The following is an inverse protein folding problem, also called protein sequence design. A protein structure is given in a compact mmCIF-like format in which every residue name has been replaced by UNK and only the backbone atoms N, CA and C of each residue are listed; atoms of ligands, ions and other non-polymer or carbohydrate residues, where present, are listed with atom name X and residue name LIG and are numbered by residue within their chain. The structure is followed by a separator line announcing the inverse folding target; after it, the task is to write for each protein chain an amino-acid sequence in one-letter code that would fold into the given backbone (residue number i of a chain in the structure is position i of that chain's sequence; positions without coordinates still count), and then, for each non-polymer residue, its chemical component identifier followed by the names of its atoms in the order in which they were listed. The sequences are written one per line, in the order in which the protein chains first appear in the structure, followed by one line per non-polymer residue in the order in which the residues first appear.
data_IF_534784151690
#
_entry.id   IF_534784151690
#
_cell.length_a   1.000
_cell.length_b   1.000
_cell.length_c   1.000
_cell.angle_alpha   90.00
_cell.angle_beta   90.00
_cell.angle_gamma   90.00
#
_symmetry.space_group_name_H-M   'P 1'
#
loop_
_entity.id
_entity.type
_entity.pdbx_description
1 polymer ?
#
# COMPACT_ATOMS: atom_id res chain seq x y z
N UNK A 1 -5.99 4.96 15.16
CA UNK A 1 -7.72 4.47 14.64
C UNK A 1 -7.94 5.30 14.04
N UNK A 2 -9.30 4.40 13.08
CA UNK A 2 -9.25 5.43 11.75
C UNK A 2 -11.28 5.62 11.16
N UNK A 3 -12.29 6.05 11.40
CA UNK A 3 -13.30 5.44 10.45
C UNK A 3 -13.48 5.75 9.14
N UNK A 4 -13.76 4.42 8.02
CA UNK A 4 -13.32 4.73 6.60
C UNK A 4 -14.66 4.44 6.59
N UNK A 5 -15.48 5.31 5.35
CA UNK A 5 -16.76 5.29 4.69
C UNK A 5 -16.72 4.22 3.48
N UNK A 6 -17.88 3.02 3.52
CA UNK A 6 -17.61 2.40 2.21
C UNK A 6 -19.17 2.69 1.88
N UNK A 7 -19.56 2.00 0.34
CA UNK A 7 -20.66 2.08 -0.37
C UNK A 7 -21.59 0.84 0.39
N UNK A 8 -22.87 1.48 1.16
CA UNK A 8 -23.38 0.75 1.77
C UNK A 8 -24.57 0.09 0.97
N UNK A 9 -24.83 -0.84 1.17
CA UNK A 9 -26.28 -2.07 0.28
C UNK A 9 -27.33 -1.15 0.55
N UNK A 10 -27.52 -0.63 1.19
CA UNK A 10 -28.65 0.37 1.62
C UNK A 10 -29.19 2.01 0.75
N UNK A 11 -27.88 2.04 -0.10
CA UNK A 11 -27.77 3.51 -0.83
C UNK A 11 -27.31 4.81 0.03
N UNK A 12 -26.58 4.27 1.01
CA UNK A 12 -26.00 5.27 2.17
C UNK A 12 -25.27 4.76 2.64
N UNK A 13 -23.82 5.61 2.79
CA UNK A 13 -22.63 4.93 2.78
C UNK A 13 -22.29 4.73 4.38
N UNK A 14 -21.75 3.82 5.15
CA UNK A 14 -21.50 3.04 5.99
C UNK A 14 -20.15 3.19 6.31
N UNK A 15 -19.72 4.12 7.65
CA UNK A 15 -18.73 4.09 8.57
C UNK A 15 -18.77 3.14 9.22
N UNK A 16 -17.22 2.47 8.84
CA UNK A 16 -16.36 1.10 9.73
C UNK A 16 -15.41 1.61 10.82
N UNK A 17 -15.87 1.74 12.09
CA UNK A 17 -14.73 2.34 12.96
C UNK A 17 -13.85 0.91 13.21
N UNK A 18 -12.40 1.30 13.42
CA UNK A 18 -11.45 0.70 13.30
C UNK A 18 -10.54 1.22 14.33
N UNK A 19 -10.46 0.46 15.92
CA UNK A 19 -9.82 0.74 17.19
C UNK A 19 -8.04 0.35 16.96
N UNK A 20 -7.18 1.93 17.61
CA UNK A 20 -6.11 1.75 17.50
C UNK A 20 -5.54 -0.08 17.67
N UNK A 21 -5.93 -0.82 18.43
CA UNK A 21 -5.22 -2.04 19.26
C UNK A 21 -5.44 -3.16 17.69
N UNK A 22 -6.65 -3.07 16.51
CA UNK A 22 -6.40 -3.57 15.50
C UNK A 22 -5.62 -3.33 14.40
N UNK A 23 -5.45 -1.91 14.06
CA UNK A 23 -4.03 -1.45 14.06
C UNK A 23 -2.51 -1.97 13.99
N UNK A 24 -2.47 -1.94 14.94
CA UNK A 24 -1.12 -2.56 15.92
C UNK A 24 -0.53 -3.81 15.60
N UNK A 25 -2.01 -4.66 16.08
CA UNK A 25 -2.09 -6.37 15.54
C UNK A 25 -1.91 -6.34 14.47
N UNK A 26 -2.40 -5.74 12.83
CA UNK A 26 -2.22 -5.57 11.58
C UNK A 26 -1.26 -5.80 11.35
N UNK A 27 0.07 -4.58 12.19
CA UNK A 27 1.24 -4.03 11.30
C UNK A 27 2.50 -4.63 12.22
N UNK A 28 2.18 -4.62 13.18
CA UNK A 28 3.67 -4.91 14.46
C UNK A 28 3.39 -6.65 14.56
N UNK A 29 4.79 -7.17 14.57
CA UNK A 29 5.18 -8.57 14.67
C UNK A 29 3.94 -9.16 14.16
N UNK A 30 3.90 -8.39 12.85
CA UNK A 30 2.90 -9.95 12.11
C UNK A 30 3.47 -11.11 10.86
N UNK A 31 2.99 -11.97 10.75
CA UNK A 31 3.70 -12.91 10.16
C UNK A 31 3.53 -13.15 8.59
N UNK A 32 2.72 -11.73 7.83
CA UNK A 32 2.49 -12.15 6.58
C UNK A 32 3.55 -11.75 5.62
N UNK A 33 4.29 -10.43 6.47
CA UNK A 33 5.42 -9.77 5.69
C UNK A 33 6.37 -9.15 6.77
N UNK A 34 8.08 -9.44 6.97
CA UNK A 34 8.34 -8.77 7.58
C UNK A 34 8.87 -7.26 7.37
N UNK A 35 8.34 -6.47 8.38
CA UNK A 35 8.53 -5.15 8.46
C UNK A 35 9.53 -4.53 9.32
N UNK A 36 10.45 -4.07 9.24
CA UNK A 36 11.56 -3.20 10.39
C UNK A 36 11.95 -2.18 9.79
N UNK A 37 12.76 -1.89 10.29
CA UNK A 37 13.80 -0.06 10.20
C UNK A 37 14.41 -0.33 8.33
N UNK A 38 14.64 -1.59 7.76
CA UNK A 38 14.83 -0.92 6.26
C UNK A 38 13.91 -1.19 5.49
N UNK A 39 12.43 -1.07 5.91
CA UNK A 39 11.49 -1.30 5.24
C UNK A 39 10.91 0.43 4.64
N UNK A 40 11.13 0.15 3.19
CA UNK A 40 10.41 1.54 2.79
C UNK A 40 9.05 0.92 1.80
N UNK A 41 7.94 1.92 2.13
CA UNK A 41 6.94 1.56 1.62
C UNK A 41 6.94 2.74 0.61
N UNK A 42 6.24 2.34 -0.10
CA UNK A 42 5.40 3.42 -1.04
C UNK A 42 3.83 3.31 -1.14
N UNK A 43 3.50 4.84 -0.72
CA UNK A 43 1.71 4.89 -0.64
C UNK A 43 1.08 5.34 -1.83
N UNK A 44 0.94 4.15 -2.09
CA UNK A 44 -0.04 4.19 -3.41
C UNK A 44 -1.04 4.17 -3.71
N UNK A 45 -2.10 4.36 -2.92
CA UNK A 45 -3.14 4.29 -3.01
C UNK A 45 -4.11 5.39 -1.87
N UNK A 46 -5.16 5.59 -2.02
CA UNK A 46 -5.57 6.96 -1.55
C UNK A 46 -5.87 6.50 -0.11
N UNK A 47 -5.54 7.36 0.94
CA UNK A 47 -6.03 7.41 2.24
C UNK A 47 -7.34 6.95 2.84
N UNK A 48 -8.44 7.07 1.88
CA UNK A 48 -9.51 7.03 1.89
C UNK A 48 -10.37 5.71 1.64
N UNK A 49 -9.13 4.88 1.66
CA UNK A 49 -8.91 3.13 1.46
C UNK A 49 -8.36 2.56 2.50
N UNK A 50 -8.58 1.48 2.89
CA UNK A 50 -8.22 0.67 4.40
C UNK A 50 -6.52 0.23 3.94
N UNK A 51 -5.94 -0.08 2.48
CA UNK A 51 -4.95 -0.63 2.24
C UNK A 51 -3.84 0.44 2.87
N UNK A 52 -4.25 1.69 2.70
CA UNK A 52 -3.47 2.95 2.94
C UNK A 52 -3.17 2.48 4.59
N UNK A 53 -3.78 1.87 5.71
CA UNK A 53 -3.13 1.24 7.08
C UNK A 53 -2.27 0.49 6.89
N UNK A 54 -1.88 -0.36 6.06
CA UNK A 54 -0.97 -1.24 5.96
C UNK A 54 0.56 -0.21 5.74
N UNK A 55 -0.30 0.67 4.29
CA UNK A 55 1.33 1.35 3.62
C UNK A 55 1.99 2.30 5.02
N UNK A 56 0.95 3.11 5.90
CA UNK A 56 1.16 4.10 6.50
C UNK A 56 1.72 3.50 7.70
N UNK A 57 1.09 2.43 8.29
CA UNK A 57 1.70 2.06 9.39
C UNK A 57 2.64 1.15 9.72
N UNK A 58 2.35 0.19 8.25
CA UNK A 58 3.47 -1.07 8.47
C UNK A 58 4.82 -0.21 8.51
N UNK A 59 5.00 0.78 7.73
CA UNK A 59 6.47 1.75 7.83
C UNK A 59 6.73 2.33 8.92
N UNK A 60 5.63 3.45 9.43
CA UNK A 60 5.95 4.56 10.13
C UNK A 60 5.88 3.38 12.04
N UNK A 61 4.90 2.16 12.35
CA UNK A 61 5.47 1.73 13.38
C UNK A 61 6.23 0.48 13.67
N UNK A 62 7.11 0.38 12.23
CA UNK A 62 8.11 -0.29 12.62
C UNK A 62 10.03 -0.06 12.25
N UNK A 63 9.93 1.29 12.36
CA UNK A 63 10.75 2.43 12.19
C UNK A 63 10.97 2.51 10.74
N UNK A 64 10.52 2.28 9.77
CA UNK A 64 10.81 2.45 8.38
C UNK A 64 10.47 3.62 7.65
N UNK A 65 10.84 3.96 6.81
CA UNK A 65 9.92 5.10 5.55
C UNK A 65 9.32 5.16 4.57
N UNK A 66 8.45 5.90 4.71
CA UNK A 66 7.16 6.33 4.20
C UNK A 66 7.33 6.83 2.94
N UNK A 67 7.13 6.93 1.72
CA UNK A 67 7.65 7.93 0.05
C UNK A 67 5.97 7.82 -0.13
N UNK A 68 5.21 9.01 -0.12
CA UNK A 68 3.82 9.72 -0.63
C UNK A 68 4.43 9.78 -1.69
N UNK A 69 3.79 8.95 -3.02
CA UNK A 69 3.11 8.95 -4.34
C UNK A 69 2.17 10.30 -4.86
N UNK A 70 2.89 10.53 -6.05
CA UNK A 70 1.18 11.36 -6.99
C UNK A 70 0.78 10.31 -7.79
N UNK A 71 -0.52 10.53 -8.22
CA UNK A 71 -1.13 9.63 -8.74
C UNK A 71 -0.71 9.95 -10.50
N UNK A 72 -0.22 10.47 -10.68
CA UNK A 72 0.49 10.83 -11.88
C UNK A 72 1.92 9.62 -12.02
N UNK A 73 2.65 9.65 -10.99
CA UNK A 73 3.60 8.84 -10.30
C UNK A 73 3.44 7.62 -10.84
N UNK A 74 2.03 7.02 -10.45
CA UNK A 74 1.74 5.65 -9.85
C UNK A 74 1.29 5.16 -11.13
N UNK A 75 0.57 5.31 -12.35
CA UNK A 75 0.68 5.62 -13.83
C UNK A 75 1.19 5.68 -14.59
N UNK A 76 2.47 6.43 -14.72
CA UNK A 76 3.35 6.17 -15.77
C UNK A 76 4.50 5.10 -15.30
N UNK A 77 5.03 3.89 -15.61
CA UNK A 77 6.05 3.06 -15.41
C UNK A 77 7.28 3.65 -15.16
N UNK A 78 7.61 4.44 -16.08
CA UNK A 78 9.13 5.31 -16.20
C UNK A 78 9.22 6.23 -14.76
N UNK A 79 7.48 6.82 -14.14
CA UNK A 79 7.85 7.90 -13.13
C UNK A 79 8.20 6.44 -12.25
N UNK A 80 6.86 5.87 -11.99
CA UNK A 80 7.31 4.94 -11.10
C UNK A 80 8.88 3.97 -10.91
N UNK A 81 9.18 3.94 -11.72
CA UNK A 81 10.38 3.24 -11.91
C UNK A 81 11.99 4.00 -10.97
N UNK A 82 11.29 5.05 -11.67
CA UNK A 82 12.39 6.11 -11.23
C UNK A 82 12.31 6.53 -9.30
N UNK A 83 11.01 6.89 -8.58
CA UNK A 83 10.08 6.83 -7.41
C UNK A 83 11.11 5.82 -6.93
N UNK A 84 10.61 4.32 -7.38
CA UNK A 84 11.03 3.06 -6.71
C UNK A 84 12.69 3.73 -6.34
N UNK A 85 13.21 3.06 -7.65
CA UNK A 85 14.54 3.59 -7.65
C UNK A 85 15.52 4.74 -6.73
N UNK A 86 14.76 5.78 -6.61
CA UNK A 86 15.23 7.07 -6.14
C UNK A 86 15.61 6.84 -4.75
N UNK A 87 14.45 6.11 -4.01
CA UNK A 87 13.97 6.18 -2.39
C UNK A 87 14.18 4.52 -1.82
N UNK A 88 14.67 4.12 -3.09
CA UNK A 88 15.12 2.42 -2.18
C UNK A 88 13.82 1.85 -1.49
N UNK A 89 12.79 2.05 -2.11
CA UNK A 89 11.46 1.03 -1.98
C UNK A 89 11.23 -0.03 -2.54
N UNK A 90 10.99 -1.14 -1.02
CA UNK A 90 11.63 -2.33 -1.58
C UNK A 90 10.03 -3.59 -0.83
N UNK A 91 8.90 -2.22 -0.68
CA UNK A 91 7.81 -2.65 -0.38
C UNK A 91 6.57 -1.94 -0.70
N UNK A 92 5.64 -2.96 -1.47
CA UNK A 92 4.15 -2.23 -2.23
C UNK A 92 3.05 -3.15 -1.71
N UNK A 93 2.03 -2.24 -1.51
CA UNK A 93 0.84 -2.64 -1.55
C UNK A 93 0.07 -2.63 -3.11
N UNK A 94 -0.42 -2.85 -3.78
CA UNK A 94 -1.53 -2.67 -5.28
C UNK A 94 -2.81 -3.62 -5.30
N UNK A 95 -4.11 -2.97 -5.67
CA UNK A 95 -5.14 -3.25 -6.41
C UNK A 95 -4.26 -4.47 -7.50
N UNK A 96 -5.20 -5.31 -7.56
CA UNK A 96 -5.11 -6.84 -8.52
C UNK A 96 -5.37 -5.92 -10.09
N UNK A 97 -5.90 -4.61 -10.12
CA UNK A 97 -6.18 -3.95 -11.12
C UNK A 97 -4.83 -2.88 -11.72
N UNK A 98 -4.28 -2.56 -10.47
CA UNK A 98 -2.93 -1.84 -10.78
C UNK A 98 -2.00 -2.51 -11.10
N UNK A 99 -1.72 -3.91 -9.90
CA UNK A 99 -0.92 -4.36 -10.42
C UNK A 99 -0.96 -5.07 -12.02
N UNK A 100 -2.04 -5.84 -12.86
CA UNK A 100 -2.16 -6.02 -13.86
C UNK A 100 -2.00 -5.14 -14.99
N UNK A 101 -2.05 -4.20 -14.85
CA UNK A 101 -1.89 -2.52 -15.69
C UNK A 101 -0.14 -2.73 -16.06
N UNK A 102 0.66 -2.49 -14.79
CA UNK A 102 2.06 -2.23 -14.26
C UNK A 102 2.63 -3.67 -15.09
N UNK A 103 2.15 -4.70 -14.76
CA UNK A 103 2.20 -6.10 -15.38
C UNK A 103 2.38 -5.97 -17.08
N UNK A 104 1.26 -5.38 -17.55
CA UNK A 104 1.28 -5.80 -19.01
C UNK A 104 1.91 -4.71 -19.92
N UNK A 105 2.33 -3.65 -18.98
CA UNK A 105 3.36 -2.31 -19.83
C UNK A 105 4.25 -2.63 -19.57
N UNK A 106 5.40 -2.97 -18.35
CA UNK A 106 6.33 -2.74 -17.97
C UNK A 106 6.32 -3.53 -16.69
N UNK A 107 6.63 -4.47 -16.50
CA UNK A 107 6.63 -5.60 -14.93
C UNK A 107 8.03 -5.68 -14.38
N UNK A 108 9.36 -5.01 -15.18
CA UNK A 108 10.65 -4.67 -14.87
C UNK A 108 10.58 -2.83 -13.69
N UNK A 109 10.04 -2.83 -13.54
CA UNK A 109 9.01 -1.82 -12.19
C UNK A 109 9.45 -2.18 -11.15
N UNK A 110 8.64 -3.09 -11.15
CA UNK A 110 8.59 -3.71 -9.88
C UNK A 110 9.72 -5.28 -8.89
N UNK A 111 10.53 -5.36 -10.12
CA UNK A 111 12.04 -6.24 -9.51
C UNK A 111 12.72 -5.46 -8.62
N UNK A 112 13.14 -4.35 -8.23
CA UNK A 112 13.55 -3.68 -6.70
C UNK A 112 12.99 -3.93 -5.87
N UNK A 113 11.51 -4.82 -5.78
CA UNK A 113 10.69 -4.86 -4.79
C UNK A 113 11.46 -6.39 -3.91
N UNK A 114 11.41 -6.51 -2.40
CA UNK A 114 11.27 -7.59 -1.28
C UNK A 114 10.01 -8.16 -1.41
N UNK A 115 9.24 -6.96 -1.14
CA UNK A 115 7.69 -7.40 -0.94
C UNK A 115 6.70 -6.81 -1.44
N UNK A 116 6.00 -7.51 -2.64
CA UNK A 116 4.44 -7.18 -3.04
C UNK A 116 3.64 -7.69 -2.56
N UNK A 117 2.67 -6.91 -1.91
CA UNK A 117 1.40 -7.29 -1.55
C UNK A 117 0.17 -7.24 -2.80
N UNK A 118 -0.95 -7.89 -2.97
CA UNK A 118 -1.99 -7.30 -4.43
C UNK A 118 -2.74 -8.20 -3.60
N UNK A 119 -4.21 -7.31 -3.90
CA UNK A 119 -5.34 -7.63 -3.41
C UNK A 119 -6.24 -6.32 -4.25
N UNK A 120 -7.94 -6.54 -3.32
CA UNK A 120 -8.79 -5.45 -3.50
C UNK A 120 -9.46 -6.48 -4.47
N UNK A 121 -9.51 -6.95 -5.42
CA UNK A 121 -10.16 -8.14 -6.54
C UNK A 121 -9.20 -8.88 -6.89
N UNK A 122 -10.29 -10.27 -8.03
CA UNK A 122 -9.28 -11.27 -8.11
C UNK A 122 -8.62 -11.03 -8.64
N UNK A 123 -7.08 -11.57 -8.34
CA UNK A 123 -6.10 -12.08 -9.36
C UNK A 123 -6.19 -12.31 -10.45
#
# INVERSE_FOLDING_TARGET
AYVIYTSGTTGNPKGTLIPHRGIVRFVHQNHYVPLNEKTTILLSGTIAFDAATFEIYGALLNGGKLIVAKTEQLLNPIALEQLINENDVNTMWLTSSLFNQIASERIEVLVPLKYLLIGGEVL
#
